data_IF_910162074916
#
_entry.id   IF_910162074916
#
_cell.length_a   1.000
_cell.length_b   1.000
_cell.length_c   1.000
_cell.angle_alpha   90.00
_cell.angle_beta   90.00
_cell.angle_gamma   90.00
#
_symmetry.space_group_name_H-M   'P 1'
#
loop_
_entity.id
_entity.type
_entity.pdbx_description
1 polymer ?
#
# COMPACT_ATOMS: atom_id res chain seq x y z
N UNK A 1 22.06 -3.40 25.38
CA UNK A 1 20.89 -2.92 24.72
C UNK A 1 20.72 -2.18 23.57
N UNK A 2 20.32 -2.24 22.41
CA UNK A 2 20.33 -2.11 21.21
C UNK A 2 20.19 -0.33 21.05
N UNK A 3 20.90 0.46 19.65
CA UNK A 3 20.44 1.73 20.09
C UNK A 3 19.43 1.57 18.60
N UNK A 4 19.31 0.35 17.89
CA UNK A 4 18.36 0.70 16.44
C UNK A 4 18.02 -0.88 16.75
N UNK A 5 16.57 -0.99 16.33
CA UNK A 5 15.97 -1.87 16.18
C UNK A 5 15.39 -1.89 14.26
N UNK A 6 15.79 -2.87 13.88
CA UNK A 6 15.81 -3.03 12.07
C UNK A 6 14.43 -4.25 11.69
N UNK A 7 13.46 -4.05 12.27
CA UNK A 7 12.01 -5.11 11.41
C UNK A 7 12.14 -5.13 10.23
N UNK A 8 12.21 -6.22 9.55
CA UNK A 8 11.87 -7.07 7.92
C UNK A 8 10.88 -8.19 8.42
N UNK A 9 10.35 -8.57 9.65
CA UNK A 9 10.30 -10.09 9.74
C UNK A 9 8.49 -10.45 8.73
N UNK A 10 7.90 -9.14 7.93
CA UNK A 10 7.04 -9.21 7.88
C UNK A 10 5.43 -9.64 8.38
N UNK A 11 4.52 -10.74 7.76
CA UNK A 11 3.30 -11.34 7.86
C UNK A 11 2.99 -11.59 9.20
N UNK A 12 3.90 -12.12 9.94
CA UNK A 12 3.71 -12.62 11.66
C UNK A 12 3.41 -11.96 12.05
N UNK A 13 2.05 -11.99 12.26
CA UNK A 13 0.27 -10.67 12.61
C UNK A 13 0.92 -9.95 14.02
N UNK A 14 1.34 -10.94 14.95
CA UNK A 14 1.72 -10.66 16.30
C UNK A 14 3.45 -10.32 16.54
N UNK A 15 4.48 -10.88 16.34
CA UNK A 15 5.33 -11.01 16.59
C UNK A 15 6.38 -9.69 16.19
N UNK A 16 5.84 -9.12 15.24
CA UNK A 16 6.27 -7.88 14.59
C UNK A 16 6.25 -6.62 15.42
N UNK A 17 4.60 -6.15 15.46
CA UNK A 17 3.86 -5.61 16.57
C UNK A 17 4.64 -5.32 17.86
N UNK A 18 4.79 -7.08 18.56
CA UNK A 18 5.46 -6.71 20.05
C UNK A 18 6.49 -6.69 20.37
N UNK A 19 7.44 -6.54 19.03
CA UNK A 19 9.29 -6.43 19.34
C UNK A 19 8.88 -4.98 18.88
N UNK A 20 8.31 -4.47 17.80
CA UNK A 20 8.34 -3.16 17.76
C UNK A 20 7.68 -1.97 18.78
N UNK A 21 6.85 -2.66 19.26
CA UNK A 21 6.07 -1.95 21.10
C UNK A 21 6.96 -1.95 21.79
N UNK A 22 7.43 -3.17 22.22
CA UNK A 22 8.44 -3.61 23.31
C UNK A 22 9.65 -2.28 23.48
N UNK A 23 10.63 -2.17 21.95
CA UNK A 23 11.49 -1.95 21.53
C UNK A 23 11.31 -0.06 21.64
N UNK A 24 10.51 0.45 21.16
CA UNK A 24 10.06 1.43 21.48
C UNK A 24 9.62 2.12 22.77
N UNK A 25 9.18 1.03 23.68
CA UNK A 25 9.25 1.11 25.32
C UNK A 25 9.73 1.34 25.95
N UNK A 26 11.18 0.58 25.58
CA UNK A 26 12.71 0.73 25.98
C UNK A 26 13.47 1.59 25.26
N UNK A 27 12.95 2.81 24.77
CA UNK A 27 13.62 3.48 23.95
C UNK A 27 14.72 3.27 23.22
N UNK A 28 14.51 2.71 22.24
CA UNK A 28 15.00 1.76 21.25
C UNK A 28 14.25 2.77 19.72
N UNK A 29 14.77 2.88 19.27
CA UNK A 29 14.50 3.69 17.86
C UNK A 29 14.27 2.16 16.35
N UNK A 30 13.42 2.69 15.64
CA UNK A 30 12.99 1.64 14.91
C UNK A 30 12.90 1.91 13.34
N UNK A 31 13.56 0.65 12.81
CA UNK A 31 13.14 0.63 10.98
C UNK A 31 12.33 -0.31 10.86
N UNK A 32 11.26 -0.02 10.06
CA UNK A 32 10.27 -0.89 10.30
C UNK A 32 10.05 -0.93 8.28
N UNK A 33 10.21 -1.75 7.63
CA UNK A 33 8.94 -2.57 6.63
C UNK A 33 7.70 -2.89 6.63
N UNK A 34 7.17 -3.28 7.31
CA UNK A 34 6.04 -3.68 7.60
C UNK A 34 4.94 -2.66 7.86
N UNK A 35 4.12 -2.57 6.52
CA UNK A 35 3.21 -1.33 6.20
C UNK A 35 1.66 -2.18 6.83
N UNK A 36 1.51 -3.52 7.11
CA UNK A 36 0.37 -3.74 7.67
C UNK A 36 0.20 -4.02 9.00
N UNK A 37 1.12 -3.84 9.90
CA UNK A 37 1.28 -3.79 11.12
C UNK A 37 0.93 -2.07 11.49
N UNK A 38 1.84 -1.52 10.72
CA UNK A 38 1.61 0.13 10.78
C UNK A 38 0.35 0.98 10.29
N UNK A 39 -0.45 0.18 8.88
CA UNK A 39 -1.92 0.29 8.81
C UNK A 39 -2.87 0.07 9.94
N UNK A 40 -2.50 -1.18 10.46
CA UNK A 40 -3.15 -1.56 11.72
C UNK A 40 -3.24 -1.16 13.28
N UNK A 41 -1.48 -0.61 13.19
CA UNK A 41 -1.18 -0.43 15.35
C UNK A 41 -0.31 0.77 14.77
N UNK A 42 -0.42 1.33 13.52
CA UNK A 42 0.58 2.68 13.38
C UNK A 42 -0.06 3.99 14.26
N UNK A 43 -1.04 3.76 15.16
CA UNK A 43 -1.45 4.99 15.89
C UNK A 43 -1.01 5.01 17.22
N UNK A 44 -0.94 3.74 17.33
CA UNK A 44 -0.51 3.18 18.82
C UNK A 44 1.37 3.17 19.09
N UNK A 45 1.81 2.84 17.99
CA UNK A 45 2.95 2.78 17.66
C UNK A 45 3.51 4.08 17.40
N UNK A 46 3.28 5.12 16.81
CA UNK A 46 3.42 6.58 16.76
C UNK A 46 3.47 7.23 18.02
N UNK A 47 2.40 7.28 18.50
CA UNK A 47 2.33 7.79 20.07
C UNK A 47 3.22 7.21 20.84
N UNK A 48 3.69 6.16 20.94
CA UNK A 48 4.90 5.42 22.11
C UNK A 48 6.08 5.91 21.49
N UNK A 49 6.67 5.77 19.95
CA UNK A 49 7.48 6.78 19.56
C UNK A 49 7.81 7.91 20.15
N UNK A 50 6.47 9.06 19.90
CA UNK A 50 6.73 10.15 20.44
C UNK A 50 6.73 10.65 22.25
N UNK A 51 6.44 9.98 22.71
CA UNK A 51 5.86 10.34 23.99
C UNK A 51 7.66 9.31 25.04
N UNK A 52 8.32 8.35 24.10
CA UNK A 52 9.15 8.21 24.68
C UNK A 52 10.51 9.01 23.57
N UNK A 53 9.99 10.05 23.00
CA UNK A 53 10.95 10.47 22.09
C UNK A 53 12.12 10.27 21.29
N UNK A 54 11.88 8.49 20.52
CA UNK A 54 12.50 7.86 19.84
C UNK A 54 11.48 7.75 18.70
N UNK A 55 12.41 7.32 17.36
CA UNK A 55 12.33 7.35 15.93
C UNK A 55 11.76 5.83 15.74
N UNK A 56 10.45 6.13 14.66
CA UNK A 56 9.70 5.12 13.98
C UNK A 56 10.04 5.72 12.28
N UNK A 57 10.88 5.21 11.46
CA UNK A 57 10.84 5.33 10.28
C UNK A 57 10.55 3.71 9.73
N UNK A 58 9.91 4.40 8.32
CA UNK A 58 9.03 3.16 7.41
C UNK A 58 8.73 3.56 6.34
N UNK A 59 10.48 4.13 5.70
CA UNK A 59 10.83 4.75 4.16
C UNK A 59 10.22 3.55 3.45
N UNK A 60 10.84 1.91 3.61
CA UNK A 60 10.96 0.99 2.75
C UNK A 60 9.00 0.22 3.07
N UNK A 61 8.27 0.67 3.76
CA UNK A 61 7.21 0.35 3.76
C UNK A 61 5.96 0.93 2.50
N UNK A 62 6.38 1.46 1.58
CA UNK A 62 5.70 2.42 0.95
C UNK A 62 6.75 2.55 -0.43
N UNK A 63 6.61 2.07 -1.50
CA UNK A 63 7.38 1.92 -2.29
C UNK A 63 8.90 1.19 -2.74
N UNK A 64 9.26 0.75 -2.09
CA UNK A 64 10.96 0.23 -1.99
C UNK A 64 11.75 1.52 -1.38
N UNK A 65 12.65 1.15 -2.81
CA UNK A 65 13.29 1.78 -2.39
C UNK A 65 13.31 3.65 -2.72
N UNK A 66 12.09 3.83 -3.33
CA UNK A 66 11.71 5.06 -3.72
C UNK A 66 11.26 5.86 -2.66
N UNK A 67 11.85 7.31 -2.39
CA UNK A 67 11.59 8.27 -0.93
C UNK A 67 10.45 9.04 -0.93
N UNK A 68 9.31 8.02 -1.12
CA UNK A 68 8.06 8.83 -1.56
C UNK A 68 7.76 9.34 -0.12
N UNK A 69 7.79 8.49 0.91
CA UNK A 69 7.40 8.85 2.43
C UNK A 69 8.21 10.35 3.07
N UNK A 70 9.53 10.17 3.12
CA UNK A 70 10.76 11.77 2.82
C UNK A 70 9.97 12.63 2.10
N UNK A 71 9.27 12.25 0.64
CA UNK A 71 9.31 13.50 -0.49
C UNK A 71 7.63 13.96 -0.05
N UNK A 72 6.74 13.32 0.17
CA UNK A 72 5.70 14.17 1.22
C UNK A 72 5.78 14.79 1.74
N UNK A 73 6.62 14.23 3.59
CA UNK A 73 6.96 15.02 4.44
C UNK A 73 7.78 16.59 4.64
N UNK A 74 8.93 16.52 3.84
CA UNK A 74 9.48 17.74 3.33
C UNK A 74 8.91 18.69 2.49
N UNK A 75 7.88 18.00 1.18
CA UNK A 75 7.11 19.40 0.64
C UNK A 75 5.77 19.84 1.69
N UNK A 76 5.39 19.03 2.77
CA UNK A 76 4.19 19.28 2.86
C UNK A 76 4.08 20.63 3.28
N UNK A 77 5.48 21.20 3.74
CA UNK A 77 5.78 22.60 4.52
C UNK A 77 5.37 23.76 3.69
N UNK A 78 5.55 23.46 2.37
CA UNK A 78 5.73 24.09 1.21
C UNK A 78 4.40 24.04 0.69
N UNK A 79 3.46 23.12 0.04
CA UNK A 79 2.79 22.58 -0.29
C UNK A 79 1.23 21.86 0.26
N UNK A 80 0.48 22.20 -0.17
CA UNK A 80 -0.58 21.41 -0.13
C UNK A 80 -1.41 20.28 -0.84
N UNK A 81 -0.84 19.40 -0.50
CA UNK A 81 -1.31 17.84 -1.16
C UNK A 81 -3.10 17.68 -1.07
N UNK A 82 -3.58 17.90 -2.00
CA UNK A 82 -5.43 17.87 -2.20
C UNK A 82 -5.69 16.42 -2.79
N UNK A 83 -4.77 15.11 -3.27
CA UNK A 83 -4.70 14.26 -3.99
C UNK A 83 -3.89 13.42 -3.79
N UNK A 84 -4.11 11.88 -3.49
CA UNK A 84 -2.65 10.71 -3.84
C UNK A 84 -3.73 10.09 -4.58
N UNK A 85 -2.81 9.93 -5.82
CA UNK A 85 -3.40 8.83 -6.90
C UNK A 85 -2.20 7.92 -7.70
N UNK A 86 -2.50 6.50 -7.38
CA UNK A 86 -1.65 5.59 -8.35
C UNK A 86 -1.98 4.39 -8.38
N UNK A 87 -0.74 3.30 -8.65
CA UNK A 87 -1.06 1.86 -8.87
C UNK A 87 0.52 1.68 -7.66
N UNK A 88 -0.45 1.40 -6.53
CA UNK A 88 0.65 0.66 -5.58
C UNK A 88 1.14 -0.58 -5.61
N UNK A 89 0.19 -1.40 -6.07
CA UNK A 89 0.70 -3.01 -6.52
C UNK A 89 1.06 -3.37 -7.88
N UNK A 90 2.63 -3.93 -7.35
CA UNK A 90 3.36 -4.17 -8.76
C UNK A 90 2.68 -5.39 -9.53
N UNK A 91 2.18 -6.49 -8.84
CA UNK A 91 1.24 -7.87 -8.98
C UNK A 91 0.74 -7.47 -10.22
N UNK A 92 -0.37 -6.96 -9.27
CA UNK A 92 -1.68 -6.38 -9.92
C UNK A 92 -1.31 -6.42 -11.20
N UNK A 93 -0.79 -5.12 -11.04
CA UNK A 93 -0.17 -4.06 -12.65
C UNK A 93 -0.09 -5.14 -13.67
N UNK A 94 1.17 -5.84 -12.71
CA UNK A 94 1.41 -7.21 -13.80
C UNK A 94 0.38 -7.81 -14.51
N UNK A 95 -0.02 -8.30 -13.79
CA UNK A 95 -1.44 -9.58 -14.33
C UNK A 95 -2.40 -8.63 -15.45
N UNK A 96 -2.87 -7.69 -14.99
CA UNK A 96 -3.77 -6.90 -15.64
C UNK A 96 -2.76 -6.74 -16.77
N UNK A 97 -1.92 -5.84 -16.95
CA UNK A 97 -1.37 -5.43 -18.11
C UNK A 97 -1.05 -6.98 -19.42
N UNK A 98 -0.41 -8.23 -18.60
CA UNK A 98 -0.53 -9.14 -19.38
C UNK A 98 -1.61 -9.65 -19.92
N UNK A 99 -3.28 -9.98 -18.95
CA UNK A 99 -4.00 -10.11 -19.70
C UNK A 99 -4.55 -9.51 -20.63
N UNK A 100 -4.10 -7.98 -20.82
CA UNK A 100 -3.99 -7.06 -21.92
C UNK A 100 -3.37 -7.41 -23.12
N UNK A 101 -2.10 -7.46 -22.78
CA UNK A 101 -1.44 -7.75 -23.62
C UNK A 101 -1.10 -8.93 -24.43
N UNK A 102 -1.62 -10.02 -24.06
CA UNK A 102 -1.55 -11.37 -24.38
C UNK A 102 -3.00 -12.16 -24.61
N UNK A 103 -3.60 -11.39 -24.25
CA UNK A 103 -4.93 -12.04 -24.20
C UNK A 103 -5.84 -13.28 -23.70
N UNK A 104 -4.80 -13.57 -22.45
CA UNK A 104 -4.64 -14.22 -21.39
C UNK A 104 -5.73 -14.47 -20.17
N UNK A 105 -6.49 -15.52 -19.66
CA UNK A 105 -6.94 -15.72 -18.61
C UNK A 105 -6.30 -15.11 -17.26
N UNK A 106 -7.38 -14.57 -16.41
CA UNK A 106 -6.41 -14.28 -14.87
C UNK A 106 -5.84 -15.17 -14.27
N UNK A 107 -6.10 -16.54 -13.94
CA UNK A 107 -5.48 -17.99 -13.65
C UNK A 107 -4.39 -18.24 -14.14
N UNK A 108 -4.32 -17.68 -15.56
CA UNK A 108 -2.52 -18.15 -16.71
C UNK A 108 -1.93 -17.66 -16.11
N UNK A 109 -2.07 -16.10 -15.73
CA UNK A 109 -1.43 -14.72 -15.50
C UNK A 109 -1.14 -14.53 -13.82
N UNK A 110 -2.06 -15.12 -12.66
CA UNK A 110 -1.71 -15.37 -11.77
C UNK A 110 -0.65 -15.96 -11.60
N UNK A 111 -0.65 -17.43 -12.49
CA UNK A 111 -0.01 -18.85 -12.35
C UNK A 111 1.58 -18.36 -12.73
N UNK A 112 2.01 -17.39 -13.75
CA UNK A 112 3.13 -16.87 -14.48
C UNK A 112 3.77 -15.89 -13.38
N UNK A 113 2.57 -14.83 -12.76
CA UNK A 113 3.49 -14.26 -11.69
C UNK A 113 4.00 -15.02 -10.47
N UNK A 114 3.04 -16.12 -9.68
CA UNK A 114 4.08 -16.46 -9.17
C UNK A 114 5.44 -17.23 -9.66
N UNK A 115 5.29 -17.97 -10.85
CA UNK A 115 6.80 -18.47 -10.88
C UNK A 115 7.54 -17.43 -11.64
N UNK A 116 7.04 -16.15 -11.61
CA UNK A 116 8.30 -15.12 -12.11
C UNK A 116 8.91 -14.25 -10.70
N UNK A 117 7.84 -14.65 -9.81
CA UNK A 117 8.51 -14.26 -7.98
C UNK A 117 7.35 -13.06 -7.83
N UNK A 118 7.02 -12.90 -8.56
CA UNK A 118 5.93 -11.45 -8.07
C UNK A 118 4.67 -11.26 -7.12
N UNK A 119 4.72 -13.10 -6.88
CA UNK A 119 3.97 -12.83 -5.52
C UNK A 119 3.90 -14.45 -4.90
N UNK A 120 3.74 -14.94 -3.60
CA UNK A 120 3.41 -16.05 -3.49
C UNK A 120 2.30 -16.55 -3.67
N UNK A 121 1.80 -18.12 -3.12
CA UNK A 121 0.24 -18.26 -2.84
C UNK A 121 0.07 -17.86 -1.46
N UNK A 122 0.94 -17.56 -0.08
CA UNK A 122 0.19 -16.87 0.59
C UNK A 122 0.14 -15.34 0.76
N UNK A 123 1.03 -14.42 -0.09
CA UNK A 123 0.93 -13.04 -0.81
C UNK A 123 -0.09 -12.53 -1.74
N UNK A 124 -0.58 -13.59 -2.69
CA UNK A 124 -1.05 -13.62 -3.40
C UNK A 124 -3.14 -12.76 -3.49
N UNK A 125 -3.27 -13.35 -1.87
CA UNK A 125 -4.63 -13.48 -2.01
C UNK A 125 -4.43 -11.45 -1.47
N UNK A 126 -3.90 -11.34 -0.84
CA UNK A 126 -3.65 -9.68 -0.34
C UNK A 126 -3.28 -8.82 -1.33
N UNK A 127 -2.86 -9.31 -2.73
CA UNK A 127 -2.23 -8.52 -3.68
C UNK A 127 -3.75 -8.21 -4.73
N UNK A 128 -4.43 -9.56 -5.20
CA UNK A 128 -4.96 -9.83 -6.01
C UNK A 128 -6.58 -9.12 -5.40
N UNK A 129 -6.59 -9.16 -3.75
CA UNK A 129 -7.73 -8.08 -3.08
C UNK A 129 -7.55 -7.06 -3.12
N UNK A 130 -6.13 -6.27 -3.49
CA UNK A 130 -5.80 -5.08 -3.02
C UNK A 130 -5.64 -4.28 -1.86
N UNK A 131 -6.24 -4.94 -0.45
CA UNK A 131 -5.08 -5.27 0.56
C UNK A 131 -3.81 -4.86 0.65
N UNK A 132 -2.97 -5.17 -0.38
CA UNK A 132 -1.73 -4.46 -0.03
C UNK A 132 -1.74 -3.07 -0.33
N UNK A 133 -1.94 -2.55 -1.61
CA UNK A 133 -2.49 -1.32 -2.01
C UNK A 133 -2.92 -0.60 -0.72
N UNK A 134 -3.76 -0.85 -0.85
CA UNK A 134 -4.79 -0.48 0.46
C UNK A 134 -4.07 -0.03 1.80
N UNK A 135 -2.76 -0.92 2.15
CA UNK A 135 -2.43 -0.95 3.61
C UNK A 135 -1.32 0.53 3.14
N UNK A 136 -0.56 0.58 1.63
CA UNK A 136 0.24 1.58 1.42
C UNK A 136 -0.15 2.98 1.16
N UNK A 137 -1.57 3.09 0.77
CA UNK A 137 -2.54 4.44 0.45
C UNK A 137 -2.88 5.05 2.23
N UNK A 138 -3.31 3.91 2.39
CA UNK A 138 -3.57 4.21 4.49
C UNK A 138 -2.39 4.85 4.99
N UNK A 139 -1.25 4.41 4.91
CA UNK A 139 0.08 5.22 5.22
C UNK A 139 0.21 6.64 4.68
N UNK A 140 -0.08 6.54 3.38
CA UNK A 140 0.38 7.71 2.68
C UNK A 140 -0.55 9.19 2.74
N UNK A 141 -1.85 8.67 2.98
CA UNK A 141 -2.65 9.24 3.06
C UNK A 141 -2.86 9.97 4.64
N UNK A 142 -2.67 9.38 5.67
CA UNK A 142 -2.22 9.48 6.84
C UNK A 142 -0.65 10.81 6.60
N UNK A 143 0.23 10.67 6.03
CA UNK A 143 1.04 11.27 5.94
C UNK A 143 0.78 12.84 5.24
N UNK A 144 -0.03 12.71 4.51
CA UNK A 144 -0.09 13.80 3.47
C UNK A 144 -1.30 14.49 3.97
N UNK A 145 -2.06 13.93 4.64
CA UNK A 145 -3.32 14.87 5.39
C UNK A 145 -3.58 15.09 6.49
N UNK A 146 -2.49 14.03 7.60
CA UNK A 146 -2.44 14.29 9.09
C UNK A 146 -3.95 12.95 9.52
N UNK A 147 -3.67 13.14 10.92
CA UNK A 147 -4.86 12.92 11.32
C UNK A 147 -4.38 10.99 11.79
N UNK A 148 -5.22 10.54 12.25
CA UNK A 148 -5.31 8.74 12.63
C UNK A 148 -4.71 8.03 11.99
N UNK A 149 -4.08 7.25 11.97
CA UNK A 149 -3.91 5.57 10.80
C UNK A 149 -5.50 5.26 10.79
N UNK A 150 -6.37 5.27 10.13
CA UNK A 150 -7.50 4.33 9.66
C UNK A 150 -7.93 3.53 8.63
N UNK A 151 -7.14 2.17 8.25
CA UNK A 151 -7.70 1.59 7.47
C UNK A 151 -8.97 1.20 7.25
N UNK A 152 -9.92 1.32 7.67
CA UNK A 152 -11.55 0.98 7.79
C UNK A 152 -11.95 2.34 6.59
N UNK A 153 -11.45 3.33 6.60
CA UNK A 153 -11.58 4.60 5.80
C UNK A 153 -11.87 4.23 4.53
N UNK A 154 -10.64 2.70 4.08
CA UNK A 154 -10.10 2.31 2.54
C UNK A 154 -11.42 1.60 1.97
N UNK A 155 -12.02 1.76 1.12
CA UNK A 155 -13.00 1.16 0.54
C UNK A 155 -12.03 0.22 -0.68
N UNK A 156 -12.04 -0.97 -0.52
CA UNK A 156 -11.02 -2.02 -0.85
C UNK A 156 -11.81 -2.68 -2.01
N UNK A 157 -11.59 -2.88 -3.41
CA UNK A 157 -11.89 -3.74 -4.28
C UNK A 157 -10.78 -4.30 -5.41
N UNK A 158 -10.72 -5.86 -5.21
CA UNK A 158 -9.82 -6.67 -6.14
C UNK A 158 -9.87 -6.88 -7.47
N UNK A 159 -9.01 -7.48 -8.08
CA UNK A 159 -9.00 -7.85 -9.25
C UNK A 159 -9.59 -9.16 -9.60
N UNK A 160 -10.29 -9.84 -8.55
CA UNK A 160 -9.90 -11.29 -8.69
C UNK A 160 -11.30 -11.70 -10.39
N UNK A 161 -12.33 -10.45 -10.12
CA UNK A 161 -13.58 -10.82 -10.52
C UNK A 161 -13.66 -10.53 -12.15
N UNK A 162 -11.90 -9.51 -12.45
CA UNK A 162 -12.34 -9.31 -13.89
C UNK A 162 -11.52 -9.93 -14.83
N UNK A 163 -12.04 -10.31 -15.91
CA UNK A 163 -12.51 -11.32 -16.74
C UNK A 163 -11.50 -10.78 -18.00
N UNK A 164 -10.98 -11.27 -19.21
CA UNK A 164 -10.51 -11.13 -20.36
C UNK A 164 -11.80 -10.67 -21.44
N UNK A 165 -12.81 -10.73 -21.30
CA UNK A 165 -13.92 -10.10 -21.81
C UNK A 165 -14.32 -9.17 -21.33
N UNK A 166 -13.65 -8.17 -19.90
CA UNK A 166 -14.16 -7.29 -19.59
C UNK A 166 -12.48 -6.14 -20.14
N UNK A 167 -11.77 -6.98 -19.92
CA UNK A 167 -10.34 -6.37 -20.58
C UNK A 167 -10.53 -5.90 -22.23
N UNK A 168 -11.24 -6.95 -23.08
CA UNK A 168 -11.36 -6.38 -24.33
C UNK A 168 -12.10 -5.35 -24.18
N UNK A 169 -13.44 -5.72 -23.59
CA UNK A 169 -14.67 -4.70 -24.11
C UNK A 169 -14.36 -3.33 -23.61
N UNK A 170 -13.74 -3.19 -22.34
CA UNK A 170 -13.11 -1.68 -22.47
C UNK A 170 -12.38 -1.02 -23.45
N UNK A 171 -10.98 -2.03 -23.78
CA UNK A 171 -10.39 -1.52 -24.84
C UNK A 171 -10.78 -0.91 -25.84
N UNK A 172 -12.16 -1.59 -26.55
CA UNK A 172 -12.69 -1.47 -27.83
C UNK A 172 -13.24 0.08 -27.78
N UNK A 173 -13.45 0.77 -25.90
CA UNK A 173 -13.99 2.02 -25.96
C UNK A 173 -12.60 3.34 -25.93
N UNK A 174 -11.19 2.55 -25.99
CA UNK A 174 -9.78 3.20 -25.78
C UNK A 174 -9.52 3.44 -24.45
N UNK A 175 -10.13 1.97 -23.15
CA UNK A 175 -9.62 2.51 -22.03
C UNK A 175 -8.91 0.89 -21.72
N UNK A 176 -8.54 1.40 -20.65
CA UNK A 176 -7.56 0.21 -19.77
C UNK A 176 -7.93 -0.22 -18.52
N UNK A 177 -8.02 -1.17 -17.99
CA UNK A 177 -8.01 -1.41 -16.24
C UNK A 177 -7.39 -1.68 -15.86
N UNK A 178 -7.34 -0.34 -14.61
CA UNK A 178 -6.16 -1.29 -13.63
C UNK A 178 -6.09 -0.87 -12.02
N UNK A 179 -5.72 -1.17 -10.88
CA UNK A 179 -6.25 -1.34 -10.22
C UNK A 179 -5.42 0.10 -9.46
N UNK A 180 -6.56 1.04 -9.31
CA UNK A 180 -5.84 2.66 -8.89
C UNK A 180 -6.49 2.68 -7.26
N UNK A 181 -5.09 2.90 -6.49
CA UNK A 181 -5.44 3.58 -5.21
C UNK A 181 -5.29 4.90 -5.22
N UNK A 182 -6.31 5.77 -4.44
CA UNK A 182 -6.47 6.70 -4.41
C UNK A 182 -7.15 7.17 -3.09
N UNK A 183 -6.57 8.70 -3.13
CA UNK A 183 -7.02 9.24 -1.80
C UNK A 183 -7.25 10.72 -1.68
N UNK A 184 -8.16 11.91 -1.58
CA UNK A 184 -8.21 12.79 -1.48
C UNK A 184 -8.66 13.52 0.13
N UNK A 185 -8.72 14.63 -0.15
CA UNK A 185 -9.20 15.24 1.18
C UNK A 185 -10.42 16.51 0.57
N UNK A 186 -11.88 16.42 0.95
CA UNK A 186 -13.29 17.09 1.03
C UNK A 186 -13.82 17.53 1.99
N UNK A 187 -14.13 18.56 2.47
CA UNK A 187 -14.61 19.19 3.62
C UNK A 187 -14.01 18.72 4.64
N UNK A 188 -12.05 18.48 5.24
CA UNK A 188 -11.78 18.00 5.95
C UNK A 188 -12.16 16.36 6.19
N UNK A 189 -13.01 15.58 5.80
CA UNK A 189 -12.74 14.57 5.41
C UNK A 189 -12.21 13.74 4.33
N UNK A 190 -11.46 12.39 4.64
CA UNK A 190 -10.57 11.92 3.74
C UNK A 190 -10.91 10.78 3.42
N UNK A 191 -11.28 10.90 1.77
CA UNK A 191 -11.65 10.03 0.90
C UNK A 191 -10.92 8.83 0.47
N UNK A 192 -10.84 7.97 0.87
CA UNK A 192 -9.85 6.55 0.44
C UNK A 192 -10.39 5.72 -0.23
N UNK A 193 -9.77 5.27 -1.63
CA UNK A 193 -10.64 4.18 -2.15
C UNK A 193 -9.32 3.50 -3.02
N UNK A 194 -9.14 1.59 -2.87
CA UNK A 194 -7.84 1.04 -3.77
C UNK A 194 -9.11 -0.04 -4.63
N UNK A 195 -9.13 0.14 -5.83
CA UNK A 195 -10.42 -0.73 -6.86
C UNK A 195 -9.97 -0.44 -8.30
N UNK A 196 -10.29 -1.76 -9.08
CA UNK A 196 -10.27 -1.13 -10.26
C UNK A 196 -10.82 -0.16 -11.01
N UNK A 197 -10.26 0.75 -11.97
CA UNK A 197 -10.49 1.98 -12.81
C UNK A 197 -10.17 1.82 -13.99
N UNK A 198 -11.15 2.61 -15.12
CA UNK A 198 -10.59 2.19 -16.35
C UNK A 198 -9.86 3.95 -16.74
N UNK A 199 -8.68 3.44 -17.06
CA UNK A 199 -8.11 4.67 -16.92
C UNK A 199 -7.95 4.85 -19.04
N UNK A 200 -7.74 5.82 -19.67
CA UNK A 200 -7.52 6.07 -21.35
C UNK A 200 -6.11 5.45 -21.68
N UNK A 201 -6.49 5.12 -22.87
CA UNK A 201 -5.45 4.32 -23.62
C UNK A 201 -3.68 5.48 -23.63
N UNK A 202 -4.61 6.51 -24.13
CA UNK A 202 -3.70 7.41 -24.40
C UNK A 202 -3.16 8.61 -23.14
#
# INVERSE_FOLDING_TARGET
KPDILIELIGYEKNISYELVKSALNQKISVVTGNKAMLAMHGNELFNIAEKNKVLLLFEAAVAGGIPIIKTIKNNIFLNKINKISGILNGTTNYILTTMESESKNFEDVLNDAKQKGFTSDNESKLDIGGYDAAHKLTLLSTIAFGGNVDFNLNQVEGIEKITIEDINFVKQQGFKIKLISECFLIDNMIYSSTKPKLIPLD
#
